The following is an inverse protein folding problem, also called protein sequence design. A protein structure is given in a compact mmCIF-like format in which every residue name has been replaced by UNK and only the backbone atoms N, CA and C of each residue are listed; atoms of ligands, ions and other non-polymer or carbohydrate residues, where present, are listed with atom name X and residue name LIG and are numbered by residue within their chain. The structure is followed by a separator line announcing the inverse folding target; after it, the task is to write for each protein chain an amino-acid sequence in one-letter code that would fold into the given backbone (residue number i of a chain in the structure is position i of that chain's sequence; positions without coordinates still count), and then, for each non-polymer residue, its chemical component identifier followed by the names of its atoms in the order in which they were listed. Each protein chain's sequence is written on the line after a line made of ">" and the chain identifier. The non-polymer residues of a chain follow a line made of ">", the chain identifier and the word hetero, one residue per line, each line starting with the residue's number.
data_IF_136705561988
#
_entry.id   IF_136705561988
#
_cell.length_a   1.000
_cell.length_b   1.000
_cell.length_c   1.000
_cell.angle_alpha   90.00
_cell.angle_beta   90.00
_cell.angle_gamma   90.00
#
_symmetry.space_group_name_H-M   'P 1'
#
loop_
_entity.id
_entity.type
_entity.pdbx_description
1 polymer ?
#
# COMPACT_ATOMS: atom_id res chain seq x y z
N UNK A 1 -12.53 -6.60 -7.75
CA UNK A 1 -12.93 -5.78 -8.68
C UNK A 1 -13.56 -5.48 -9.78
N UNK A 2 -13.23 -6.74 -10.69
CA UNK A 2 -14.18 -6.71 -12.02
C UNK A 2 -15.82 -6.61 -12.02
N UNK A 3 -16.21 -7.51 -10.96
CA UNK A 3 -17.70 -7.54 -10.88
C UNK A 3 -18.65 -6.77 -10.42
N UNK A 4 -17.57 -6.01 -9.02
CA UNK A 4 -18.13 -4.95 -8.49
C UNK A 4 -18.14 -4.01 -9.14
N UNK A 5 -17.22 -2.90 -9.88
CA UNK A 5 -17.44 -2.14 -11.10
C UNK A 5 -18.55 -2.77 -12.06
N UNK A 6 -18.66 -3.85 -12.59
CA UNK A 6 -19.49 -3.94 -13.68
C UNK A 6 -20.74 -3.92 -13.14
N UNK A 7 -21.28 -4.34 -12.53
CA UNK A 7 -22.31 -4.19 -11.40
C UNK A 7 -22.89 -2.68 -10.77
N UNK A 8 -22.23 -2.01 -10.76
CA UNK A 8 -22.14 -0.59 -10.29
C UNK A 8 -22.88 -0.13 -11.65
N UNK A 9 -21.84 -0.08 -13.03
CA UNK A 9 -22.23 0.20 -14.57
C UNK A 9 -23.58 0.28 -14.92
N UNK A 10 -23.64 -1.82 -14.58
CA UNK A 10 -24.62 -2.32 -15.37
C UNK A 10 -26.24 -1.57 -14.17
N UNK A 11 -26.04 -0.92 -12.85
CA UNK A 11 -27.02 -0.69 -12.36
C UNK A 11 -26.92 0.76 -12.58
N UNK A 12 -26.39 1.74 -13.05
CA UNK A 12 -26.60 2.91 -14.16
C UNK A 12 -27.39 3.01 -15.17
N UNK A 13 -26.97 1.95 -15.59
CA UNK A 13 -27.26 1.87 -17.11
C UNK A 13 -28.87 1.46 -16.92
N UNK A 14 -29.33 0.75 -15.94
CA UNK A 14 -30.85 0.28 -15.51
C UNK A 14 -31.60 1.51 -14.95
N UNK A 15 -30.94 2.07 -14.04
CA UNK A 15 -31.68 3.78 -13.77
C UNK A 15 -31.84 4.67 -14.93
N UNK A 16 -30.84 4.12 -15.83
CA UNK A 16 -30.93 5.32 -16.74
C UNK A 16 -32.12 4.60 -17.72
N UNK A 17 -32.09 3.43 -17.96
CA UNK A 17 -33.40 2.81 -18.76
C UNK A 17 -34.83 3.19 -18.51
N UNK A 18 -34.77 2.98 -16.76
CA UNK A 18 -36.03 3.35 -16.06
C UNK A 18 -36.70 4.48 -16.39
N UNK A 19 -35.65 5.69 -16.82
CA UNK A 19 -36.20 7.27 -17.07
C UNK A 19 -36.44 7.36 -18.19
N UNK A 20 -35.99 6.43 -19.28
CA UNK A 20 -36.24 6.87 -20.77
C UNK A 20 -37.29 6.97 -21.39
N UNK A 21 -37.57 7.87 -22.33
CA UNK A 21 -38.97 8.54 -22.85
C UNK A 21 -39.03 7.43 -23.76
N UNK A 22 -38.23 6.69 -24.44
CA UNK A 22 -38.16 5.76 -25.58
C UNK A 22 -37.69 4.53 -25.13
N UNK A 23 -38.15 3.38 -25.33
CA UNK A 23 -37.74 2.38 -24.96
C UNK A 23 -37.25 1.44 -25.93
N UNK A 24 -36.98 2.13 -26.55
CA UNK A 24 -36.05 1.39 -27.78
C UNK A 24 -36.63 0.26 -28.88
N UNK A 25 -36.32 0.02 -29.64
CA UNK A 25 -36.89 -0.67 -31.13
C UNK A 25 -36.71 -2.58 -30.41
N UNK A 26 -37.44 -2.61 -30.69
CA UNK A 26 -38.35 -4.58 -30.38
C UNK A 26 -36.54 -5.05 -30.98
N UNK A 27 -36.40 -6.27 -30.52
CA UNK A 27 -35.13 -6.84 -30.70
C UNK A 27 -33.77 -6.35 -30.27
N UNK A 28 -33.90 -5.26 -29.86
CA UNK A 28 -32.38 -4.89 -29.33
C UNK A 28 -32.18 -4.63 -28.33
N UNK A 29 -30.90 -4.44 -27.74
CA UNK A 29 -30.36 -4.31 -26.42
C UNK A 29 -31.29 -3.58 -25.61
N UNK A 30 -31.81 -2.51 -25.78
CA UNK A 30 -32.20 -1.44 -25.55
C UNK A 30 -34.08 -1.65 -25.41
N UNK A 31 -34.63 -2.07 -26.15
CA UNK A 31 -35.89 -2.68 -26.46
C UNK A 31 -35.85 -3.56 -25.44
N UNK A 32 -35.45 -4.72 -25.32
CA UNK A 32 -35.41 -5.97 -24.68
C UNK A 32 -34.91 -6.06 -23.42
N UNK A 33 -34.26 -4.66 -23.28
CA UNK A 33 -33.55 -4.74 -21.53
C UNK A 33 -34.75 -4.57 -20.31
N UNK A 34 -36.06 -4.41 -20.43
CA UNK A 34 -37.08 -4.87 -19.50
C UNK A 34 -37.94 -5.89 -19.33
N UNK A 35 -38.04 -6.38 -20.88
CA UNK A 35 -38.71 -7.30 -20.72
C UNK A 35 -38.00 -9.14 -21.13
N UNK A 36 -36.58 -9.35 -20.93
CA UNK A 36 -35.71 -10.24 -21.13
C UNK A 36 -34.44 -10.07 -20.09
N UNK A 37 -33.41 -11.05 -19.97
CA UNK A 37 -32.66 -10.66 -18.89
C UNK A 37 -31.62 -11.00 -19.95
N UNK A 38 -31.46 -11.23 -20.56
CA UNK A 38 -30.31 -11.48 -21.91
C UNK A 38 -29.70 -9.96 -22.14
N UNK A 39 -30.22 -8.95 -22.37
CA UNK A 39 -29.46 -7.43 -22.33
C UNK A 39 -29.02 -7.22 -21.32
N UNK A 40 -29.48 -6.95 -19.96
CA UNK A 40 -28.83 -6.93 -18.83
C UNK A 40 -27.64 -7.86 -18.30
N UNK A 41 -27.28 -9.21 -18.97
CA UNK A 41 -26.20 -10.09 -18.79
C UNK A 41 -25.14 -9.66 -19.64
N UNK A 42 -25.40 -9.01 -21.16
CA UNK A 42 -24.84 -8.96 -22.07
C UNK A 42 -23.86 -7.87 -21.75
N UNK A 43 -24.56 -6.29 -21.01
CA UNK A 43 -24.05 -5.39 -20.97
C UNK A 43 -23.41 -5.83 -19.16
N UNK A 44 -24.03 -6.54 -18.74
CA UNK A 44 -22.95 -6.89 -17.12
C UNK A 44 -21.83 -7.27 -17.77
N UNK A 45 -21.63 -8.39 -18.78
CA UNK A 45 -20.38 -8.88 -19.14
C UNK A 45 -19.59 -8.10 -20.02
N UNK A 46 -19.91 -7.33 -20.92
CA UNK A 46 -19.28 -6.25 -21.16
C UNK A 46 -18.45 -5.35 -20.12
N UNK A 47 -19.09 -4.51 -19.69
CA UNK A 47 -18.94 -3.60 -18.69
C UNK A 47 -17.69 -4.34 -17.91
N UNK A 48 -18.26 -5.59 -17.56
CA UNK A 48 -16.83 -6.66 -16.36
C UNK A 48 -15.73 -6.16 -17.86
N UNK A 49 -15.80 -6.50 -18.98
CA UNK A 49 -14.93 -6.68 -19.84
C UNK A 49 -14.05 -5.21 -19.89
N UNK A 50 -14.36 -4.68 -19.97
CA UNK A 50 -13.77 -3.03 -20.15
C UNK A 50 -13.06 -3.05 -18.83
N UNK A 51 -13.46 -2.94 -17.59
CA UNK A 51 -12.88 -3.56 -16.44
C UNK A 51 -12.09 -4.32 -16.95
N UNK A 52 -11.73 -5.26 -17.30
CA UNK A 52 -10.36 -6.24 -17.34
C UNK A 52 -9.26 -5.54 -18.38
N UNK A 53 -9.81 -5.10 -19.12
CA UNK A 53 -9.09 -4.22 -20.24
C UNK A 53 -8.51 -2.57 -19.55
N UNK A 54 -9.24 -1.98 -18.69
CA UNK A 54 -8.77 -0.80 -17.93
C UNK A 54 -7.65 -1.57 -17.19
N UNK A 55 -7.67 -2.36 -15.96
CA UNK A 55 -6.74 -3.15 -15.05
C UNK A 55 -5.75 -3.66 -15.84
N UNK A 56 -6.22 -4.22 -17.24
CA UNK A 56 -4.72 -5.17 -17.78
C UNK A 56 -3.77 -3.92 -17.75
N UNK A 57 -4.56 -2.60 -18.38
CA UNK A 57 -3.17 -1.65 -18.89
C UNK A 57 -2.88 -0.43 -17.74
N UNK A 58 -3.32 -1.04 -16.47
CA UNK A 58 -3.07 -0.74 -15.41
C UNK A 58 -2.16 -1.51 -14.92
N UNK A 59 -2.05 -2.75 -15.03
CA UNK A 59 -0.65 -3.52 -14.77
C UNK A 59 0.01 -3.48 -15.39
N UNK A 60 0.31 -2.91 -16.97
CA UNK A 60 0.87 -3.50 -17.71
C UNK A 60 1.73 -1.59 -17.66
N UNK A 61 1.34 -0.53 -17.59
CA UNK A 61 2.03 0.68 -16.84
C UNK A 61 2.12 0.64 -15.71
N UNK A 62 2.44 -0.19 -14.93
CA UNK A 62 2.71 -0.15 -13.26
C UNK A 62 4.06 -0.81 -13.39
N UNK A 63 3.86 -2.00 -14.56
CA UNK A 63 5.41 -3.06 -14.93
C UNK A 63 6.71 -1.98 -14.98
N UNK A 64 6.07 -0.77 -16.32
CA UNK A 64 7.04 -0.29 -16.79
C UNK A 64 6.75 1.00 -16.57
N UNK A 65 6.62 1.70 -15.11
CA UNK A 65 6.57 3.12 -14.47
C UNK A 65 8.01 3.42 -14.15
N UNK A 66 8.74 2.07 -13.54
CA UNK A 66 10.08 2.37 -13.00
C UNK A 66 11.34 3.01 -13.86
N UNK A 67 10.96 2.00 -15.32
CA UNK A 67 12.00 2.05 -16.14
C UNK A 67 12.21 2.76 -17.40
N UNK A 68 10.84 2.27 -18.13
CA UNK A 68 10.62 2.86 -19.20
C UNK A 68 9.29 3.67 -19.46
N UNK A 69 9.54 4.39 -18.97
CA UNK A 69 8.73 5.88 -18.88
C UNK A 69 7.70 6.30 -20.31
N UNK A 70 8.54 5.78 -21.23
CA UNK A 70 7.67 5.88 -22.78
C UNK A 70 6.80 5.23 -22.86
N UNK A 71 6.98 3.57 -22.34
CA UNK A 71 6.44 2.67 -22.59
C UNK A 71 5.28 2.72 -21.74
N UNK A 72 5.12 3.97 -20.02
CA UNK A 72 4.49 3.90 -19.25
C UNK A 72 3.30 5.11 -19.96
N UNK A 73 3.69 5.91 -20.60
CA UNK A 73 3.01 6.56 -21.25
C UNK A 73 2.23 6.43 -22.60
N UNK A 74 3.02 5.80 -23.48
CA UNK A 74 2.10 5.26 -24.06
C UNK A 74 1.04 3.90 -23.57
N UNK A 75 1.65 3.19 -22.87
CA UNK A 75 0.25 2.29 -22.27
C UNK A 75 -1.07 3.14 -21.72
N UNK A 76 -0.46 4.32 -20.81
CA UNK A 76 -1.83 5.51 -20.14
C UNK A 76 -2.18 5.95 -21.45
N UNK A 77 -1.98 6.70 -23.00
CA UNK A 77 -1.99 7.09 -23.96
C UNK A 77 -3.72 6.25 -24.32
N UNK A 78 -3.01 4.86 -24.87
CA UNK A 78 -3.78 3.98 -25.43
C UNK A 78 -5.02 3.13 -24.25
N UNK A 79 -4.85 3.22 -23.34
CA UNK A 79 -5.72 2.74 -22.05
C UNK A 79 -6.85 4.01 -22.27
N UNK A 80 -6.54 5.33 -22.47
CA UNK A 80 -7.50 6.57 -22.69
C UNK A 80 -8.21 6.31 -23.89
N UNK A 81 -7.57 5.84 -25.09
CA UNK A 81 -7.92 5.79 -26.20
C UNK A 81 -9.33 4.46 -25.87
N UNK A 82 -8.80 3.63 -25.81
CA UNK A 82 -9.21 1.84 -25.53
C UNK A 82 -10.94 2.73 -24.55
N UNK A 83 -10.40 3.53 -23.80
CA UNK A 83 -12.10 4.09 -22.70
C UNK A 83 -12.52 4.84 -23.73
N UNK A 84 -12.15 5.51 -24.34
CA UNK A 84 -13.08 6.28 -25.29
C UNK A 84 -13.59 5.43 -26.21
N UNK A 85 -13.04 4.19 -26.85
CA UNK A 85 -13.78 3.27 -27.60
C UNK A 85 -14.94 2.59 -27.06
N UNK A 86 -14.35 2.07 -25.87
CA UNK A 86 -15.48 1.45 -25.37
C UNK A 86 -16.96 2.12 -24.59
N UNK A 87 -16.89 3.62 -24.53
CA UNK A 87 -17.36 4.51 -24.28
C UNK A 87 -18.25 4.50 -25.71
N UNK A 88 -17.83 5.07 -26.64
CA UNK A 88 -18.76 4.89 -27.66
C UNK A 88 -19.12 3.82 -28.54
N UNK A 89 -18.79 2.06 -28.41
CA UNK A 89 -19.13 1.48 -28.06
C UNK A 89 -20.34 1.01 -27.53
N UNK A 90 -20.73 1.37 -25.88
CA UNK A 90 -22.03 1.17 -25.02
C UNK A 90 -22.85 2.01 -25.85
N UNK A 91 -22.66 3.59 -25.78
CA UNK A 91 -23.94 4.29 -26.49
C UNK A 91 -24.05 3.12 -27.80
N UNK A 92 -23.55 2.74 -28.85
CA UNK A 92 -23.81 2.19 -29.92
C UNK A 92 -24.87 0.85 -29.44
N UNK A 93 -24.18 0.25 -28.59
CA UNK A 93 -24.80 -1.13 -28.14
C UNK A 93 -26.24 -1.03 -28.14
N UNK A 94 -27.24 -0.15 -27.65
CA UNK A 94 -28.52 0.65 -27.33
C UNK A 94 -29.04 -0.39 -28.28
N UNK A 95 -29.04 0.25 -30.12
CA UNK A 95 -29.46 0.02 -30.87
C UNK A 95 -28.88 -1.21 -31.80
N UNK A 96 -28.03 -2.31 -30.66
CA UNK A 96 -27.52 -3.18 -31.38
C UNK A 96 -28.49 -4.63 -31.09
N UNK A 97 -28.78 -6.02 -32.39
CA UNK A 97 -29.56 -6.63 -32.05
C UNK A 97 -29.26 -7.74 -30.56
N UNK A 98 -30.19 -8.00 -30.04
CA UNK A 98 -29.56 -8.82 -28.40
C UNK A 98 -28.73 -10.07 -28.67
N UNK A 99 -29.07 -10.64 -30.00
CA UNK A 99 -28.20 -11.49 -30.12
C UNK A 99 -26.57 -11.65 -30.77
N UNK A 100 -26.60 -10.94 -31.01
CA UNK A 100 -25.22 -10.74 -31.90
C UNK A 100 -24.27 -10.12 -30.53
N UNK A 101 -24.97 -8.49 -29.87
CA UNK A 101 -24.52 -8.41 -28.52
C UNK A 101 -23.90 -9.33 -27.75
N UNK A 102 -24.70 -10.43 -27.47
CA UNK A 102 -24.46 -11.30 -26.41
C UNK A 102 -23.28 -11.95 -26.72
N UNK A 103 -23.16 -12.31 -28.25
CA UNK A 103 -22.51 -13.42 -28.96
C UNK A 103 -20.78 -12.32 -28.62
N UNK A 104 -20.97 -11.29 -28.92
CA UNK A 104 -19.55 -10.57 -28.91
C UNK A 104 -18.99 -10.56 -27.15
N UNK A 105 -20.05 -10.08 -26.56
CA UNK A 105 -20.08 -11.10 -24.68
C UNK A 105 -19.25 -11.50 -24.34
N UNK A 106 -19.63 -12.91 -24.99
CA UNK A 106 -19.26 -14.24 -24.51
C UNK A 106 -17.61 -13.96 -25.19
N UNK A 107 -17.77 -13.52 -26.32
CA UNK A 107 -16.12 -13.75 -27.00
C UNK A 107 -15.27 -13.22 -26.20
N UNK A 108 -15.36 -11.26 -26.11
CA UNK A 108 -14.71 -10.77 -25.57
C UNK A 108 -14.36 -10.46 -23.95
N UNK A 109 -15.54 -11.16 -23.40
CA UNK A 109 -15.26 -10.75 -21.93
C UNK A 109 -14.28 -12.01 -21.38
N UNK A 110 -14.20 -13.46 -21.65
CA UNK A 110 -12.75 -14.33 -21.56
C UNK A 110 -11.98 -13.83 -22.41
N UNK A 111 -11.65 -13.41 -23.70
CA UNK A 111 -10.50 -12.88 -23.40
C UNK A 111 -9.79 -11.68 -22.93
N UNK A 112 -10.55 -10.67 -22.46
CA UNK A 112 -10.26 -10.09 -21.64
C UNK A 112 -10.07 -10.46 -20.37
N UNK A 113 -10.97 -11.71 -19.89
CA UNK A 113 -10.26 -12.20 -18.88
C UNK A 113 -8.26 -12.82 -18.71
N UNK A 114 -8.92 -13.63 -19.52
CA UNK A 114 -6.92 -14.37 -20.07
C UNK A 114 -5.67 -12.87 -20.25
N UNK A 115 -6.41 -12.13 -20.63
CA UNK A 115 -5.19 -11.02 -21.25
C UNK A 115 -4.81 -10.10 -19.77
N UNK A 116 -5.95 -9.98 -18.74
CA UNK A 116 -5.87 -9.57 -17.25
C UNK A 116 -4.78 -10.17 -16.73
N UNK A 117 -5.00 -11.55 -16.61
CA UNK A 117 -4.30 -12.90 -15.92
C UNK A 117 -2.93 -12.81 -16.20
N UNK A 118 -2.88 -12.57 -18.09
CA UNK A 118 -1.27 -12.88 -18.54
C UNK A 118 -0.56 -11.57 -17.73
N UNK A 119 -1.32 -10.30 -18.36
CA UNK A 119 -1.01 -9.29 -18.01
C UNK A 119 -0.24 -8.93 -16.75
N UNK A 120 -1.01 -9.46 -15.68
CA UNK A 120 -0.81 -9.51 -13.95
C UNK A 120 0.23 -10.42 -13.62
N UNK A 121 0.19 -11.55 -14.18
CA UNK A 121 1.30 -12.46 -14.42
C UNK A 121 2.82 -11.77 -15.18
N UNK A 122 2.82 -11.47 -16.05
CA UNK A 122 3.89 -10.41 -16.58
C UNK A 122 4.46 -9.36 -15.71
N UNK A 123 3.17 -8.68 -14.97
CA UNK A 123 3.89 -7.51 -14.44
C UNK A 123 4.40 -7.86 -13.22
N UNK A 124 4.00 -9.14 -12.20
CA UNK A 124 4.62 -9.23 -10.97
C UNK A 124 6.06 -9.92 -11.38
N UNK A 125 6.02 -10.71 -12.86
CA UNK A 125 7.41 -11.30 -13.08
C UNK A 125 8.70 -10.06 -13.54
N UNK A 126 8.10 -9.41 -14.44
CA UNK A 126 9.21 -7.96 -14.19
C UNK A 126 9.64 -7.16 -12.72
N UNK A 127 8.73 -6.86 -11.93
CA UNK A 127 8.58 -6.54 -10.96
C UNK A 127 9.88 -6.69 -10.13
N UNK A 128 9.04 -8.15 -9.99
CA UNK A 128 9.90 -9.16 -9.33
C UNK A 128 11.71 -9.10 -9.91
N UNK A 129 11.87 -9.40 -10.62
CA UNK A 129 13.30 -9.49 -11.62
C UNK A 129 14.15 -8.21 -10.98
N UNK A 130 12.98 -6.74 -11.51
CA UNK A 130 13.51 -5.22 -11.72
C UNK A 130 13.95 -5.44 -10.18
N UNK A 131 13.54 -5.59 -9.09
CA UNK A 131 13.43 -5.76 -7.45
C UNK A 131 14.65 -6.69 -7.01
N UNK A 132 14.67 -7.53 -7.54
CA UNK A 132 16.13 -8.68 -7.54
C UNK A 132 17.35 -8.11 -8.13
N UNK A 133 17.32 -7.40 -9.48
CA UNK A 133 18.23 -6.36 -9.84
C UNK A 133 18.63 -5.27 -9.43
N UNK A 134 17.70 -4.50 -8.22
CA UNK A 134 18.16 -3.40 -7.72
C UNK A 134 17.55 -3.61 -6.68
N UNK A 135 18.24 -4.42 -5.29
CA UNK A 135 17.73 -4.52 -4.35
C UNK A 135 18.15 -3.19 -3.23
N UNK A 136 18.18 -2.54 -3.54
CA UNK A 136 18.31 -0.97 -2.86
C UNK A 136 17.28 -0.13 -3.69
N UNK A 137 16.92 -0.70 -4.54
CA UNK A 137 15.55 0.44 -5.38
C UNK A 137 14.02 -0.23 -5.53
N UNK A 138 13.99 -1.17 -4.95
CA UNK A 138 12.72 -1.81 -5.03
C UNK A 138 11.48 -0.97 -3.68
N UNK A 139 10.77 -0.05 -3.66
CA UNK A 139 9.81 0.61 -3.59
C UNK A 139 8.53 -0.17 -3.53
N UNK A 140 8.57 -0.52 -2.16
CA UNK A 140 7.78 -0.96 -0.68
C UNK A 140 7.66 -0.66 0.33
N UNK A 141 8.40 0.80 0.68
CA UNK A 141 8.39 1.44 1.81
C UNK A 141 7.81 2.75 1.78
N UNK A 142 6.64 2.44 2.43
CA UNK A 142 5.54 3.94 2.73
C UNK A 142 6.85 5.06 2.69
N UNK A 143 6.25 5.74 1.83
CA UNK A 143 7.15 7.35 2.31
C UNK A 143 7.49 7.62 3.47
N UNK A 144 9.02 7.60 3.31
CA UNK A 144 9.64 8.36 4.25
C UNK A 144 11.12 8.86 4.03
N UNK A 145 11.97 9.97 4.18
CA UNK A 145 13.32 10.14 4.38
C UNK A 145 14.53 9.63 3.42
N UNK A 146 14.53 10.59 2.54
CA UNK A 146 16.04 11.18 2.04
C UNK A 146 17.16 9.97 2.22
N UNK A 147 17.57 9.75 1.20
CA UNK A 147 19.12 8.88 1.05
C UNK A 147 19.81 9.46 1.83
N UNK A 148 20.46 9.85 3.11
CA UNK A 148 22.12 9.70 3.38
C UNK A 148 22.66 8.58 3.69
N UNK A 149 23.54 8.24 3.27
CA UNK A 149 25.02 7.36 3.35
C UNK A 149 24.56 7.41 5.11
N UNK A 150 23.92 6.04 5.68
CA UNK A 150 24.07 5.66 7.02
C UNK A 150 25.36 5.13 7.11
N UNK A 151 25.56 5.05 8.33
CA UNK A 151 27.30 4.80 8.75
C UNK A 151 27.16 3.38 9.11
N UNK A 152 28.35 2.73 9.10
CA UNK A 152 28.49 1.10 9.13
C UNK A 152 28.88 1.13 10.85
N UNK A 153 28.41 0.49 11.79
CA UNK A 153 28.90 0.47 12.98
C UNK A 153 27.77 -0.95 13.29
N UNK A 154 27.92 -2.24 14.78
CA UNK A 154 27.44 -2.70 15.19
C UNK A 154 25.91 -2.17 15.68
N UNK A 155 24.36 -2.54 16.11
CA UNK A 155 23.62 -2.06 16.93
C UNK A 155 24.15 -0.79 18.15
N UNK A 156 24.07 -0.01 18.59
CA UNK A 156 22.89 0.83 17.58
C UNK A 156 23.47 1.86 17.06
N UNK A 157 24.96 1.86 16.85
CA UNK A 157 25.79 2.79 15.91
C UNK A 157 25.19 3.16 14.59
N UNK A 158 25.04 2.27 13.29
CA UNK A 158 24.22 1.53 12.37
C UNK A 158 22.92 2.52 12.06
N UNK A 159 22.80 2.97 13.00
CA UNK A 159 21.38 4.15 13.01
C UNK A 159 21.58 5.46 12.37
N UNK A 160 22.79 5.93 13.36
CA UNK A 160 23.24 7.00 13.51
C UNK A 160 23.24 7.96 12.51
N UNK A 161 22.76 9.36 12.55
CA UNK A 161 22.60 10.03 11.41
C UNK A 161 24.05 10.30 11.59
N UNK A 162 24.27 11.07 10.73
CA UNK A 162 25.84 12.23 10.13
C UNK A 162 25.98 13.08 11.50
N UNK A 163 26.80 13.20 12.65
CA UNK A 163 26.53 14.08 13.99
C UNK A 163 25.56 13.85 14.85
N UNK A 164 24.81 12.80 14.42
CA UNK A 164 24.20 12.79 15.93
C UNK A 164 24.79 11.84 16.92
N UNK A 165 24.75 12.31 17.53
CA UNK A 165 25.65 11.64 18.85
C UNK A 165 24.65 10.57 19.58
N UNK A 166 24.82 9.31 20.39
CA UNK A 166 24.32 8.38 20.98
C UNK A 166 24.43 9.00 22.54
N UNK A 167 23.01 8.83 23.20
CA UNK A 167 23.06 8.91 24.66
C UNK A 167 22.94 8.28 25.33
N UNK A 168 21.81 7.42 25.32
CA UNK A 168 21.69 6.26 26.02
C UNK A 168 20.81 5.23 25.18
N UNK A 169 20.73 4.32 25.65
CA UNK A 169 19.51 3.05 25.28
C UNK A 169 19.93 2.05 25.89
N UNK A 170 18.53 0.94 25.80
CA UNK A 170 18.17 0.08 26.26
C UNK A 170 17.89 -1.34 25.33
N UNK A 171 17.72 -2.12 25.50
CA UNK A 171 17.87 -3.36 24.76
C UNK A 171 16.88 -4.64 25.81
N UNK A 172 16.28 -4.95 24.73
CA UNK A 172 15.71 -6.06 25.37
C UNK A 172 15.52 -7.69 24.25
N UNK A 173 16.24 -8.73 24.66
CA UNK A 173 16.33 -9.62 23.96
C UNK A 173 14.77 -10.64 23.98
N UNK A 174 13.77 -9.80 24.73
CA UNK A 174 12.76 -10.72 24.27
C UNK A 174 11.74 -10.84 22.69
N UNK A 175 11.30 -12.09 23.04
CA UNK A 175 10.81 -12.53 21.40
C UNK A 175 9.70 -12.31 21.81
N UNK A 176 9.08 -12.32 19.80
CA UNK A 176 9.56 -12.69 18.79
C UNK A 176 10.59 -12.17 18.31
N UNK A 177 11.02 -10.71 18.64
CA UNK A 177 11.51 -9.66 18.20
C UNK A 177 12.02 -8.97 19.40
N UNK A 178 13.84 -9.10 19.16
CA UNK A 178 14.55 -8.20 20.07
C UNK A 178 14.26 -6.81 19.84
N UNK A 179 13.77 -6.05 20.75
CA UNK A 179 13.42 -4.63 20.51
C UNK A 179 14.45 -3.74 21.64
N UNK A 180 14.78 -2.75 21.40
CA UNK A 180 15.51 -1.40 21.98
C UNK A 180 15.07 0.21 21.87
N UNK A 181 15.06 0.93 22.76
CA UNK A 181 14.78 2.18 23.08
C UNK A 181 16.82 2.94 23.27
N UNK A 182 16.68 3.84 22.01
CA UNK A 182 17.60 4.78 22.16
C UNK A 182 17.60 6.21 22.38
N UNK A 183 17.94 7.19 22.85
CA UNK A 183 17.78 8.58 23.19
C UNK A 183 19.32 8.97 22.48
N UNK A 184 19.25 9.83 21.21
CA UNK A 184 20.23 10.93 20.69
C UNK A 184 20.13 12.16 20.94
N UNK A 185 21.23 12.81 20.53
CA UNK A 185 21.05 14.26 20.44
C UNK A 185 20.07 14.74 19.99
N UNK A 186 19.16 14.16 18.56
CA UNK A 186 18.64 14.36 17.87
C UNK A 186 16.74 13.99 17.83
N UNK A 187 16.98 12.88 18.43
CA UNK A 187 15.91 11.96 18.80
C UNK A 187 15.73 11.24 19.67
N UNK A 188 14.77 10.14 20.02
CA UNK A 188 14.44 9.05 20.51
C UNK A 188 13.57 8.29 19.63
N UNK A 189 14.45 6.98 19.99
CA UNK A 189 13.87 6.03 18.33
C UNK A 189 13.48 4.55 19.48
N UNK A 190 12.53 3.97 19.62
CA UNK A 190 12.23 2.67 19.33
C UNK A 190 12.87 1.70 18.34
N UNK A 191 13.52 0.68 18.15
CA UNK A 191 13.75 0.08 16.65
C UNK A 191 13.83 -1.39 17.29
N UNK A 192 13.68 -2.33 16.38
CA UNK A 192 13.70 -4.00 16.52
C UNK A 192 15.45 -4.13 15.74
N UNK A 193 15.93 -5.29 16.40
CA UNK A 193 17.04 -5.95 16.20
C UNK A 193 16.75 -7.21 14.86
N UNK A 194 16.92 -6.73 13.65
CA UNK A 194 16.64 -7.52 12.31
C UNK A 194 18.05 -8.52 12.17
N UNK A 195 17.87 -9.52 12.72
CA UNK A 195 19.26 -10.13 12.67
C UNK A 195 20.68 -9.63 13.72
N UNK A 196 21.70 -10.32 14.12
CA UNK A 196 22.83 -9.64 14.81
C UNK A 196 23.37 -8.38 14.82
N UNK A 197 23.29 -7.92 13.33
CA UNK A 197 23.67 -6.04 13.37
C UNK A 197 23.31 -5.55 12.36
N UNK A 198 22.18 -5.46 12.15
CA UNK A 198 20.69 -4.72 11.96
C UNK A 198 19.71 -4.04 12.71
N UNK A 199 20.22 -2.80 13.01
CA UNK A 199 18.63 -2.33 13.55
C UNK A 199 17.45 -1.68 12.68
N UNK A 200 16.25 -1.69 12.96
CA UNK A 200 15.48 -1.05 12.37
C UNK A 200 14.46 -0.11 12.88
N UNK A 201 14.52 1.31 12.55
CA UNK A 201 13.82 1.97 13.55
C UNK A 201 12.08 1.87 12.94
N UNK A 202 11.41 1.23 14.38
CA UNK A 202 10.04 0.98 14.80
C UNK A 202 9.40 2.44 14.83
N UNK A 203 9.69 3.25 15.43
CA UNK A 203 9.22 4.51 16.19
C UNK A 203 10.04 5.87 16.03
N UNK A 204 10.21 6.84 15.93
CA UNK A 204 10.88 7.79 16.03
C UNK A 204 9.66 9.22 16.76
N UNK A 205 10.75 10.09 17.57
CA UNK A 205 10.57 11.49 18.35
C UNK A 205 11.45 12.33 18.32
N UNK A 206 10.65 13.02 19.10
CA UNK A 206 11.74 14.40 18.67
C UNK A 206 11.63 14.32 20.34
N UNK A 207 13.27 15.06 20.54
CA UNK A 207 13.34 15.06 22.15
C UNK A 207 12.42 15.50 22.92
N UNK A 208 12.23 17.17 22.30
CA UNK A 208 11.45 17.70 22.75
C UNK A 208 10.24 17.63 23.28
N UNK A 209 9.85 16.39 22.67
CA UNK A 209 8.72 15.82 22.87
C UNK A 209 8.42 14.57 24.40
N UNK A 210 9.90 14.29 24.52
CA UNK A 210 10.18 13.34 25.94
C UNK A 210 9.68 14.21 27.00
N UNK A 211 8.71 13.32 27.99
CA UNK A 211 8.43 13.84 28.96
C UNK A 211 9.08 13.22 30.21
N UNK A 212 9.04 11.84 29.81
CA UNK A 212 10.05 10.92 31.58
C UNK A 212 10.00 9.27 30.66
N UNK A 213 10.13 8.63 31.51
CA UNK A 213 10.21 6.79 31.08
C UNK A 213 9.78 6.43 32.38
N UNK A 214 9.30 5.53 32.49
CA UNK A 214 8.91 4.63 33.42
C UNK A 214 9.49 2.97 33.27
N UNK A 215 9.75 2.24 34.37
CA UNK A 215 9.88 0.73 34.63
C UNK A 215 8.71 0.03 35.23
N UNK A 216 7.90 -0.62 34.77
CA UNK A 216 6.86 -1.41 35.34
C UNK A 216 6.62 -2.56 35.26
N UNK A 217 6.31 -3.81 36.10
CA UNK A 217 5.97 -5.10 35.32
C UNK A 217 4.20 -4.95 35.15
N UNK A 218 4.43 -5.65 34.36
CA UNK A 218 3.23 -5.77 33.57
C UNK A 218 2.44 -7.64 32.88
N UNK A 219 1.80 -8.27 34.53
CA UNK A 219 2.05 -9.58 34.61
C UNK A 219 3.31 -9.98 35.33
N UNK A 220 3.34 -10.85 34.28
CA UNK A 220 4.66 -11.55 34.33
C UNK A 220 6.10 -11.18 33.62
N UNK A 221 5.84 -9.93 32.89
CA UNK A 221 6.85 -9.33 31.93
C UNK A 221 7.13 -7.62 32.35
N UNK A 222 8.16 -7.30 32.30
CA UNK A 222 9.02 -6.03 32.70
C UNK A 222 8.69 -5.43 31.27
N UNK A 223 8.23 -4.20 31.30
CA UNK A 223 7.70 -3.13 30.45
C UNK A 223 8.88 -1.63 30.76
N UNK A 224 9.27 -1.06 29.62
CA UNK A 224 10.01 -0.33 29.36
C UNK A 224 9.14 0.65 29.07
N UNK A 225 8.30 1.71 29.50
CA UNK A 225 7.92 2.82 28.53
C UNK A 225 8.06 3.90 28.68
N UNK A 226 8.35 4.90 27.44
CA UNK A 226 8.90 6.06 27.38
C UNK A 226 7.58 6.79 27.07
N UNK A 227 7.41 7.80 27.74
CA UNK A 227 6.45 8.90 27.39
C UNK A 227 6.54 10.34 26.65
N UNK A 228 5.44 10.66 25.82
CA UNK A 228 5.86 11.65 25.41
C UNK A 228 4.44 12.65 25.03
N UNK A 229 4.65 13.62 25.29
CA UNK A 229 3.57 14.84 24.98
C UNK A 229 3.34 14.78 23.44
N UNK A 230 1.53 14.96 23.10
CA UNK A 230 1.33 14.73 22.08
C UNK A 230 1.36 13.74 21.28
N UNK A 231 2.05 12.34 21.71
CA UNK A 231 1.59 11.07 21.09
C UNK A 231 1.75 9.94 21.65
N UNK A 232 1.88 8.75 21.41
CA UNK A 232 1.97 7.13 21.90
C UNK A 232 2.87 7.40 22.41
N UNK A 233 3.04 6.80 23.67
CA UNK A 233 3.97 6.16 24.66
C UNK A 233 4.68 4.97 23.45
N UNK A 234 6.39 4.68 23.59
CA UNK A 234 6.92 3.81 23.27
C UNK A 234 7.15 3.26 24.30
N UNK A 235 6.72 1.51 24.27
CA UNK A 235 7.04 0.15 24.81
C UNK A 235 7.74 -0.66 24.52
N UNK A 236 8.68 -1.30 24.66
CA UNK A 236 9.69 -2.43 25.09
C UNK A 236 9.24 -3.49 26.12
N UNK A 237 8.88 -4.58 25.59
CA UNK A 237 8.65 -5.84 26.65
C UNK A 237 10.43 -6.53 26.86
N UNK A 238 10.13 -6.93 27.99
CA UNK A 238 11.35 -7.77 28.86
C UNK A 238 12.76 -7.21 29.01
N UNK A 239 13.94 -7.79 29.12
CA UNK A 239 14.94 -7.12 29.28
C UNK A 239 15.46 -7.69 30.79
N UNK A 240 17.01 -6.55 31.08
CA UNK A 240 17.12 -6.63 33.15
C UNK A 240 16.16 -5.10 33.31
N UNK A 241 15.67 -5.79 34.56
CA UNK A 241 14.90 -5.13 35.79
C UNK A 241 15.96 -3.50 35.70
N UNK A 242 16.89 -4.06 36.44
CA UNK A 242 17.98 -2.74 36.81
C UNK A 242 18.57 -1.91 35.36
N UNK A 243 18.98 -2.45 34.40
CA UNK A 243 18.77 -1.53 33.14
C UNK A 243 17.80 -1.07 32.79
N UNK A 244 16.48 -1.86 33.29
CA UNK A 244 15.23 -0.90 32.87
C UNK A 244 14.91 0.38 33.66
N UNK A 245 15.77 0.38 34.63
CA UNK A 245 15.09 1.18 35.72
C UNK A 245 16.06 2.46 35.65
N UNK A 246 17.35 2.06 35.49
CA UNK A 246 18.69 3.40 35.04
C UNK A 246 18.00 3.85 34.02
N UNK A 247 18.06 2.90 32.78
CA UNK A 247 17.38 3.84 31.53
C UNK A 247 16.20 4.48 31.71
N UNK A 248 14.95 4.22 32.62
CA UNK A 248 13.54 5.32 32.84
C UNK A 248 14.32 6.47 33.76
N UNK A 249 15.11 6.12 35.07
CA UNK A 249 15.76 6.73 35.39
C UNK A 249 16.79 8.64 34.61
N UNK A 250 17.63 7.84 33.76
CA UNK A 250 18.47 8.13 33.24
C UNK A 250 17.38 9.29 31.97
N UNK A 251 16.16 9.01 31.37
CA UNK A 251 16.02 9.29 30.19
C UNK A 251 14.64 10.11 31.22
N UNK A 252 13.92 9.76 32.29
CA UNK A 252 13.51 10.96 33.10
C UNK A 252 14.29 12.47 33.26
N UNK A 253 15.51 12.12 33.81
CA UNK A 253 16.54 13.08 33.84
C UNK A 253 16.92 14.10 32.94
N UNK A 254 17.31 13.24 31.53
CA UNK A 254 17.09 13.99 30.45
C UNK A 254 15.80 15.07 30.12
N UNK A 255 14.80 14.58 29.86
CA UNK A 255 13.66 15.07 30.06
C UNK A 255 13.11 16.25 30.46
N UNK A 256 13.84 16.35 31.93
CA UNK A 256 13.51 17.70 33.04
C UNK A 256 14.83 18.66 32.59
N UNK A 257 16.12 18.15 32.54
CA UNK A 257 17.18 19.18 32.74
C UNK A 257 17.73 19.30 31.49
N UNK A 258 17.60 18.30 30.16
CA UNK A 258 18.25 18.39 28.82
C UNK A 258 19.14 17.81 28.82
N UNK A 259 19.75 17.48 29.98
CA UNK A 259 21.53 16.73 30.07
C UNK A 259 21.65 15.13 30.73
N UNK A 260 22.14 14.11 30.04
CA UNK A 260 22.57 12.88 30.30
C UNK A 260 23.19 12.82 32.00
N UNK A 261 22.74 12.32 32.84
CA UNK A 261 23.66 11.76 33.94
C UNK A 261 25.28 11.05 33.38
N UNK A 262 26.00 11.55 34.19
CA UNK A 262 27.34 10.77 33.72
C UNK A 262 28.41 10.66 34.75
#
# INVERSE_FOLDING_TARGET
>A
MGPIFAFFCSASVFIWHSFAEYPGTPGTVWGDYATSVTPALTLFLLCWACTNIGLMFAAIAEAFNRDVRGLFIAAMIVMFLVAIGNTFGLIFLVDQPTGSALILALIIFPLSLLALIGARLLAIVRVNRYDAAHPHGSSSKPRRSQKQRRPQGPPPQDMLERGERLLMHFRSDHTPEPQMLIATTTRFVRASIIRTDRTFVLEQASPSQLVGASSQREGHDLVTIAHFRDRQDMRVLGGNPEQSQSFAEAVTHLAHTGQVRR
#
